data_IF_855599073261
#
_entry.id   IF_855599073261
#
_cell.length_a   1.000
_cell.length_b   1.000
_cell.length_c   1.000
_cell.angle_alpha   90.00
_cell.angle_beta   90.00
_cell.angle_gamma   90.00
#
_symmetry.space_group_name_H-M   'P 1'
#
loop_
_entity.id
_entity.type
_entity.pdbx_description
1 polymer ?
#
# COMPACT_ATOMS: atom_id res chain seq x y z
N UNK A 1 8.56 7.19 3.30
CA UNK A 1 7.78 7.21 3.82
C UNK A 1 6.35 6.62 3.83
N UNK A 2 5.08 6.29 4.75
CA UNK A 2 4.27 5.65 4.63
C UNK A 2 3.09 6.49 4.21
N UNK A 3 2.50 5.93 3.85
CA UNK A 3 0.79 6.80 3.98
C UNK A 3 0.10 5.74 4.19
N UNK A 4 -0.16 5.89 5.14
CA UNK A 4 -1.08 5.21 6.19
C UNK A 4 -2.54 5.41 6.16
N UNK A 5 -3.46 4.51 4.88
CA UNK A 5 -4.60 4.60 5.37
C UNK A 5 -5.51 3.96 6.10
N UNK A 6 -6.80 4.64 7.07
CA UNK A 6 -7.35 3.77 8.51
C UNK A 6 -6.44 3.01 9.40
N UNK A 7 -5.45 3.08 10.13
CA UNK A 7 -4.76 3.14 10.93
C UNK A 7 -3.98 1.57 10.66
N UNK A 8 -3.93 1.58 9.54
CA UNK A 8 -3.07 0.20 9.18
C UNK A 8 -2.11 -0.03 9.85
N UNK A 9 -1.32 1.17 9.83
CA UNK A 9 -0.17 1.55 10.19
C UNK A 9 -0.11 0.68 11.59
N UNK A 10 -0.70 1.01 12.63
CA UNK A 10 -0.70 0.92 13.68
C UNK A 10 -1.40 -0.42 14.59
N UNK A 11 -2.33 -1.06 13.33
CA UNK A 11 -2.34 -2.65 13.50
C UNK A 11 -1.10 -3.61 13.13
N UNK A 12 -0.37 -3.09 11.98
CA UNK A 12 0.77 -4.29 11.38
C UNK A 12 1.92 -3.43 13.04
N UNK A 13 2.02 -2.36 13.53
CA UNK A 13 2.99 -2.10 14.61
C UNK A 13 2.81 -3.06 15.72
N UNK A 14 0.99 -3.31 16.37
CA UNK A 14 1.04 -4.21 17.02
C UNK A 14 0.79 -5.65 16.88
N UNK A 15 0.71 -6.24 15.43
CA UNK A 15 1.17 -7.46 15.31
C UNK A 15 2.59 -8.00 15.01
N UNK A 16 3.19 -7.28 14.86
CA UNK A 16 4.86 -7.44 14.91
C UNK A 16 5.26 -7.34 16.08
N UNK A 17 4.53 -6.31 17.40
CA UNK A 17 5.32 -6.57 18.64
C UNK A 17 4.67 -7.91 19.18
N UNK A 18 3.41 -8.14 19.06
CA UNK A 18 3.02 -9.61 19.44
C UNK A 18 4.11 -10.67 18.39
N UNK A 19 4.59 -10.41 17.99
CA UNK A 19 5.35 -11.75 17.55
C UNK A 19 6.50 -11.62 17.70
N UNK A 20 6.73 -10.35 19.24
CA UNK A 20 8.39 -9.93 19.97
C UNK A 20 9.77 -9.67 18.43
N UNK A 21 9.00 -9.00 17.66
CA UNK A 21 10.15 -8.01 16.77
C UNK A 21 10.41 -6.83 17.19
N UNK A 22 11.14 -6.45 16.60
CA UNK A 22 11.57 -4.58 17.12
C UNK A 22 10.07 -4.08 16.12
N UNK A 23 9.96 -2.92 16.50
CA UNK A 23 8.54 -2.31 15.94
C UNK A 23 9.33 -0.36 16.24
N UNK A 24 10.23 0.01 17.23
CA UNK A 24 10.91 0.97 17.49
C UNK A 24 10.90 1.89 16.28
N UNK A 25 11.70 1.18 15.06
CA UNK A 25 12.35 2.17 14.13
C UNK A 25 10.76 2.40 13.47
N UNK A 26 9.62 2.19 13.12
CA UNK A 26 8.37 2.52 12.99
C UNK A 26 8.18 4.02 13.75
N UNK A 27 8.47 4.37 14.68
CA UNK A 27 8.28 5.77 15.43
C UNK A 27 8.65 6.95 14.54
N UNK A 28 10.14 6.65 13.86
CA UNK A 28 10.73 7.29 13.26
C UNK A 28 10.16 8.09 11.95
N UNK A 29 9.50 7.38 11.34
CA UNK A 29 9.45 7.19 9.71
C UNK A 29 8.14 8.43 9.95
N UNK A 30 8.52 9.04 8.39
CA UNK A 30 7.68 9.88 8.07
C UNK A 30 6.34 9.20 7.42
N UNK A 31 5.16 9.84 7.87
CA UNK A 31 3.62 9.31 7.34
C UNK A 31 2.77 10.55 7.18
N UNK A 32 2.35 10.11 6.29
CA UNK A 32 0.55 10.80 5.79
C UNK A 32 -0.34 9.97 6.38
N UNK A 33 -1.05 10.62 6.98
CA UNK A 33 -2.31 9.51 7.79
C UNK A 33 -3.57 10.20 6.81
N UNK A 34 -4.43 8.81 6.00
CA UNK A 34 -5.64 9.19 5.57
C UNK A 34 -6.73 8.51 5.93
N UNK A 35 -7.59 8.97 7.02
CA UNK A 35 -8.81 9.28 8.00
C UNK A 35 -7.86 7.88 9.54
N UNK A 36 -8.47 7.32 9.94
CA UNK A 36 -7.80 6.78 11.00
C UNK A 36 -8.40 7.51 12.29
N UNK A 37 -7.48 7.63 13.59
CA UNK A 37 -7.32 8.12 14.69
C UNK A 37 -5.46 8.27 15.48
N UNK A 38 -5.02 7.01 15.17
CA UNK A 38 -3.92 6.67 15.76
C UNK A 38 -2.48 6.87 15.37
N UNK A 39 -1.87 7.07 15.98
CA UNK A 39 -0.51 7.84 16.00
C UNK A 39 0.26 6.94 15.73
N UNK A 40 1.04 6.54 14.70
CA UNK A 40 2.34 5.44 14.55
C UNK A 40 3.39 6.76 13.81
N UNK A 41 4.37 6.92 13.89
CA UNK A 41 5.53 7.39 13.30
C UNK A 41 5.28 8.76 13.39
N UNK A 42 6.30 9.84 12.60
CA UNK A 42 6.34 11.02 12.51
C UNK A 42 5.01 11.61 11.48
N UNK A 43 3.88 12.21 11.84
CA UNK A 43 2.55 12.59 11.28
C UNK A 43 3.05 13.73 10.50
N UNK A 44 2.98 13.47 9.34
CA UNK A 44 2.93 14.74 8.75
C UNK A 44 2.03 15.89 8.02
N UNK A 45 0.95 14.89 8.15
CA UNK A 45 -0.08 15.50 7.21
C UNK A 45 -0.92 14.11 7.72
N UNK A 46 -2.72 15.01 7.82
CA UNK A 46 -3.55 14.29 7.99
C UNK A 46 -4.94 14.64 7.27
N UNK A 47 -5.55 13.28 6.21
CA UNK A 47 -6.22 13.80 5.56
C UNK A 47 -7.91 12.67 5.58
N UNK A 48 -8.93 13.68 5.76
CA UNK A 48 -10.24 13.10 5.93
C UNK A 48 -10.62 11.73 4.57
N UNK A 49 -11.17 10.58 5.21
CA UNK A 49 -11.55 10.07 4.66
C UNK A 49 -12.94 9.44 4.26
N UNK A 50 -13.18 10.35 4.53
CA UNK A 50 -15.14 10.76 4.29
C UNK A 50 -15.50 10.51 3.23
N UNK A 51 -15.16 11.42 2.31
CA UNK A 51 -15.50 11.38 0.70
C UNK A 51 -14.00 11.85 -0.50
N UNK A 52 -14.54 10.86 -1.41
CA UNK A 52 -13.38 10.33 -2.22
C UNK A 52 -13.18 11.41 -3.49
N UNK A 53 -13.78 12.69 -3.79
CA UNK A 53 -13.23 13.13 -4.65
C UNK A 53 -12.61 14.65 -3.82
N UNK A 54 -12.76 14.96 -2.33
CA UNK A 54 -12.53 15.34 -1.79
C UNK A 54 -10.76 15.64 -0.85
N UNK A 55 -10.96 13.82 -1.06
CA UNK A 55 -9.81 13.49 -0.55
C UNK A 55 -8.78 12.93 -1.34
N UNK A 56 -9.31 13.08 -3.17
CA UNK A 56 -7.99 13.07 -3.98
C UNK A 56 -7.23 14.59 -3.92
N UNK A 57 -8.33 15.61 -3.69
CA UNK A 57 -8.22 16.96 -4.56
C UNK A 57 -7.24 17.53 -2.87
N UNK A 58 -7.59 17.00 -1.47
CA UNK A 58 -6.75 17.06 -0.44
C UNK A 58 -5.76 16.37 -0.19
N UNK A 59 -5.64 15.09 -0.83
CA UNK A 59 -4.28 14.65 -1.66
C UNK A 59 -3.30 15.26 -2.23
N UNK A 60 -3.78 15.40 -3.47
CA UNK A 60 -2.85 16.43 -4.08
C UNK A 60 -2.26 17.25 -3.60
N UNK A 61 -2.98 18.61 -2.98
CA UNK A 61 -2.75 19.93 -2.36
C UNK A 61 -1.87 19.84 -1.41
N UNK A 62 -1.54 18.54 -0.61
CA UNK A 62 -0.63 17.90 0.81
C UNK A 62 0.05 17.24 0.21
N UNK A 63 0.45 16.15 -0.62
CA UNK A 63 1.21 15.30 -0.75
C UNK A 63 2.09 15.92 -2.07
N UNK A 64 1.33 16.78 -3.24
CA UNK A 64 2.24 17.15 -4.38
C UNK A 64 3.93 18.09 -3.88
N UNK A 65 3.33 18.67 -3.17
CA UNK A 65 4.62 19.84 -2.62
C UNK A 65 5.55 18.58 -1.93
N UNK A 66 5.04 17.68 -1.13
CA UNK A 66 6.34 17.15 -0.24
C UNK A 66 7.12 16.32 -1.28
N UNK A 67 6.22 15.65 -2.23
CA UNK A 67 6.73 15.37 -3.48
C UNK A 67 7.94 15.75 -4.12
N UNK A 68 7.38 17.39 -4.91
CA UNK A 68 8.24 18.39 -5.24
C UNK A 68 9.70 18.98 -4.72
N UNK A 69 9.42 18.92 -3.15
CA UNK A 69 10.98 19.33 -2.69
C UNK A 69 11.50 17.79 -1.91
N UNK A 70 11.53 16.52 -2.32
CA UNK A 70 11.77 15.64 -2.37
C UNK A 70 12.23 15.31 -3.77
N UNK A 71 12.35 15.82 -4.96
CA UNK A 71 12.33 15.22 -6.25
C UNK A 71 13.63 14.73 -6.60
N UNK A 72 14.57 15.16 -5.72
CA UNK A 72 16.15 14.88 -5.91
C UNK A 72 16.62 13.75 -5.16
N UNK A 73 15.48 12.93 -4.15
CA UNK A 73 15.85 11.90 -3.64
C UNK A 73 15.16 10.52 -4.01
N UNK A 74 15.81 9.41 -3.92
CA UNK A 74 15.35 8.31 -4.28
C UNK A 74 14.52 7.58 -3.33
N UNK A 75 12.97 8.04 -3.00
CA UNK A 75 12.20 7.91 -1.99
C UNK A 75 11.41 6.39 -2.29
N UNK A 76 11.73 5.99 -1.16
CA UNK A 76 10.78 5.08 -0.76
C UNK A 76 9.33 5.35 -0.33
N UNK A 77 8.43 4.96 -1.09
CA UNK A 77 7.14 5.02 0.00
C UNK A 77 5.68 3.77 -0.17
N UNK A 78 5.87 3.50 1.06
CA UNK A 78 5.01 2.38 1.54
C UNK A 78 3.46 2.76 1.31
N UNK A 79 2.64 2.30 0.79
CA UNK A 79 1.20 2.59 0.88
C UNK A 79 0.57 1.30 1.91
N UNK A 80 -0.21 1.45 3.18
CA UNK A 80 -0.52 0.53 3.45
C UNK A 80 -2.18 1.30 3.65
N UNK A 81 -2.67 -0.14 3.42
CA UNK A 81 -4.75 -0.15 3.65
C UNK A 81 -5.26 0.53 2.68
N UNK A 82 -4.28 0.15 1.32
CA UNK A 82 -5.35 0.66 0.29
C UNK A 82 -6.59 -0.10 -0.08
N UNK A 83 -6.64 -1.33 0.15
CA UNK A 83 -7.96 -1.80 -0.03
C UNK A 83 -9.17 -1.12 0.62
N UNK A 84 -9.01 -0.99 1.73
CA UNK A 84 -10.04 -0.41 2.79
C UNK A 84 -10.26 0.70 2.34
N UNK A 85 -9.20 1.32 1.33
CA UNK A 85 -10.15 2.56 0.67
C UNK A 85 -10.54 2.52 -0.80
N UNK A 86 -10.53 1.92 -1.47
CA UNK A 86 -11.23 1.65 -2.17
C UNK A 86 -13.07 0.73 -2.26
N UNK A 87 -12.73 -0.23 -0.70
CA UNK A 87 -14.19 -0.57 0.08
C UNK A 87 -14.93 0.76 0.19
N UNK A 88 -14.45 2.28 0.81
CA UNK A 88 -15.08 3.46 0.88
C UNK A 88 -15.36 4.06 -0.54
N UNK A 89 -15.34 3.37 -2.06
CA UNK A 89 -15.98 3.91 -2.91
C UNK A 89 -17.36 3.56 -2.99
N UNK A 90 -18.05 4.68 -2.87
CA UNK A 90 -19.66 4.21 -3.02
C UNK A 90 -20.10 4.11 -4.81
N UNK A 91 -18.90 4.20 -5.81
CA UNK A 91 -19.38 3.51 -7.09
C UNK A 91 -17.92 3.26 -7.97
N UNK A 92 -18.26 2.87 -8.98
CA UNK A 92 -16.85 2.19 -9.79
C UNK A 92 -16.09 3.55 -10.56
N UNK A 93 -17.03 4.38 -10.21
CA UNK A 93 -16.17 6.13 -10.81
C UNK A 93 -15.60 6.55 -9.82
N UNK A 94 -15.98 6.50 -8.35
CA UNK A 94 -15.02 6.68 -7.82
C UNK A 94 -14.10 5.82 -7.39
N UNK A 95 -13.74 4.52 -7.43
CA UNK A 95 -12.79 3.82 -7.89
C UNK A 95 -11.77 3.82 -8.61
N UNK A 96 -12.35 4.47 -9.51
CA UNK A 96 -11.73 4.76 -11.36
C UNK A 96 -10.90 5.97 -10.99
N UNK A 97 -11.81 7.15 -9.92
CA UNK A 97 -11.27 8.65 -9.86
C UNK A 97 -9.51 8.08 -8.41
N UNK A 98 -9.83 7.11 -7.58
CA UNK A 98 -8.59 6.70 -6.96
C UNK A 98 -7.71 5.91 -8.08
N UNK A 99 -7.93 5.34 -8.84
CA UNK A 99 -6.96 4.66 -9.72
C UNK A 99 -6.01 5.62 -10.65
N UNK A 100 -6.74 6.74 -11.12
CA UNK A 100 -6.63 7.51 -12.13
C UNK A 100 -5.35 8.52 -10.88
N UNK A 101 -5.41 8.85 -9.73
CA UNK A 101 -5.08 9.26 -8.59
C UNK A 101 -3.49 8.48 -8.83
N UNK A 102 -3.16 7.17 -8.29
CA UNK A 102 -2.13 6.61 -8.78
C UNK A 102 -1.33 6.23 -9.59
N UNK A 103 -2.26 6.67 -11.14
CA UNK A 103 -1.44 7.14 -12.39
C UNK A 103 -0.48 8.12 -12.41
N UNK A 104 -0.86 8.60 -11.81
CA UNK A 104 -0.21 10.20 -11.72
C UNK A 104 0.85 10.17 -10.60
N UNK A 105 0.83 9.81 -9.79
CA UNK A 105 2.00 9.30 -9.04
C UNK A 105 3.14 8.48 -9.66
N UNK A 106 2.96 7.28 -10.32
CA UNK A 106 3.23 6.23 -11.22
C UNK A 106 4.60 6.96 -11.52
N UNK A 107 3.99 8.18 -12.97
CA UNK A 107 4.55 8.66 -13.61
C UNK A 107 6.01 9.33 -13.22
N UNK A 108 6.42 9.37 -11.54
CA UNK A 108 7.96 9.98 -11.16
C UNK A 108 9.11 8.60 -10.95
N UNK A 109 10.20 9.11 -12.02
CA UNK A 109 11.12 7.77 -11.95
C UNK A 109 12.14 7.87 -10.49
N UNK A 110 11.77 8.49 -9.88
CA UNK A 110 12.84 8.82 -8.83
C UNK A 110 12.00 8.36 -7.25
N UNK A 111 10.96 7.36 -7.47
CA UNK A 111 9.81 7.24 -6.49
C UNK A 111 9.75 5.53 -6.44
N UNK A 112 10.15 4.56 -5.13
CA UNK A 112 9.74 3.24 -5.87
C UNK A 112 8.31 2.85 -4.49
N UNK A 113 7.22 2.73 -5.20
CA UNK A 113 6.17 2.95 -4.30
C UNK A 113 5.75 1.48 -4.29
N UNK A 114 5.60 0.98 -3.06
CA UNK A 114 4.87 0.06 -2.50
C UNK A 114 3.88 0.04 -1.73
N UNK A 115 2.30 -0.87 -3.00
CA UNK A 115 1.04 -0.94 -2.34
C UNK A 115 0.89 -2.12 -1.98
N UNK A 116 0.52 -2.03 -0.37
CA UNK A 116 0.69 -3.15 0.37
C UNK A 116 -1.51 -3.19 0.63
N UNK A 117 -1.64 -4.43 -0.61
CA UNK A 117 -3.30 -4.58 -0.97
C UNK A 117 -3.69 -6.00 -0.66
N UNK A 118 -4.63 -6.58 0.40
CA UNK A 118 -5.42 -7.11 0.57
C UNK A 118 -6.24 -7.85 -0.63
N UNK A 119 -5.94 -9.18 -1.47
CA UNK A 119 -6.31 -9.67 -1.98
C UNK A 119 -8.27 -9.76 -1.21
N UNK A 120 -8.31 -10.70 -0.51
CA UNK A 120 -9.37 -10.94 -0.14
C UNK A 120 -10.24 -10.47 0.54
N UNK A 121 -9.77 -8.53 0.52
CA UNK A 121 -10.61 -8.00 0.94
C UNK A 121 -11.66 -7.02 -0.49
N UNK A 122 -10.68 -7.41 -1.48
CA UNK A 122 -10.97 -7.05 -2.78
C UNK A 122 -11.87 -7.62 -3.52
N UNK A 123 -11.94 -8.99 -2.63
CA UNK A 123 -13.24 -10.12 -3.53
C UNK A 123 -14.21 -9.96 -3.52
N UNK A 124 -15.08 -9.63 -3.36
CA UNK A 124 -16.04 -9.35 -3.14
C UNK A 124 -16.68 -7.71 -3.63
N UNK A 125 -17.24 -7.97 -4.70
CA UNK A 125 -18.02 -6.62 -5.61
C UNK A 125 -16.80 -5.53 -6.15
N UNK A 126 -15.33 -5.64 -5.46
CA UNK A 126 -14.29 -4.62 -6.31
C UNK A 126 -13.31 -5.60 -6.94
N UNK A 127 -13.88 -7.12 -7.65
CA UNK A 127 -12.26 -7.66 -7.93
C UNK A 127 -11.49 -7.23 -9.76
N UNK A 128 -12.26 -6.32 -9.95
CA UNK A 128 -12.04 -5.59 -11.02
C UNK A 128 -10.82 -3.80 -10.72
N UNK A 129 -10.74 -4.29 -9.32
CA UNK A 129 -9.98 -2.87 -8.83
C UNK A 129 -8.70 -3.97 -8.84
N UNK A 130 -8.44 -4.73 -8.57
CA UNK A 130 -7.28 -5.69 -8.16
C UNK A 130 -6.40 -6.10 -10.03
N UNK A 131 -7.52 -6.27 -10.69
CA UNK A 131 -7.12 -6.14 -12.32
C UNK A 131 -6.48 -5.25 -13.23
N UNK A 132 -7.39 -3.47 -12.42
CA UNK A 132 -6.50 -2.76 -13.21
C UNK A 132 -5.21 -1.75 -12.08
N UNK A 133 -5.38 -2.53 -10.79
CA UNK A 133 -4.11 -2.55 -10.10
C UNK A 133 -3.11 -3.36 -10.58
N UNK A 134 -2.90 -4.70 -10.62
CA UNK A 134 -2.07 -5.65 -11.50
C UNK A 134 -1.59 -4.90 -13.09
N UNK A 135 -2.44 -4.09 -13.88
CA UNK A 135 -2.13 -3.74 -15.40
C UNK A 135 -1.46 -2.06 -14.76
N UNK A 136 -1.87 -1.66 -14.02
CA UNK A 136 -1.00 -0.20 -13.40
C UNK A 136 0.44 -0.81 -13.18
N UNK A 137 0.73 -1.48 -12.16
CA UNK A 137 1.89 -1.95 -11.37
C UNK A 137 2.95 -2.21 -12.25
N UNK A 138 4.25 -2.01 -12.54
CA UNK A 138 5.53 -2.38 -12.69
C UNK A 138 5.62 -3.71 -12.41
N UNK A 139 5.48 -3.93 -11.29
CA UNK A 139 6.30 -5.50 -10.34
C UNK A 139 4.85 -5.46 -9.58
N UNK A 140 4.26 -6.96 -9.90
CA UNK A 140 3.38 -8.00 -8.74
C UNK A 140 3.65 -8.80 -7.98
N UNK A 141 3.47 -8.53 -6.68
CA UNK A 141 4.16 -9.74 -5.66
C UNK A 141 3.37 -10.13 -5.25
N UNK A 142 3.31 -11.52 -4.97
CA UNK A 142 2.04 -12.01 -4.37
C UNK A 142 2.10 -12.66 -2.87
N UNK A 143 2.38 -12.48 -1.87
CA UNK A 143 2.38 -13.21 -0.66
C UNK A 143 1.41 -14.35 -0.14
N UNK A 144 1.77 -15.48 -0.32
CA UNK A 144 1.13 -16.49 0.42
C UNK A 144 1.37 -17.52 1.07
N UNK A 145 0.63 -17.73 2.43
CA UNK A 145 0.54 -18.79 3.02
C UNK A 145 0.29 -19.84 3.27
N UNK A 146 1.48 -20.77 2.81
CA UNK A 146 1.07 -22.51 2.57
C UNK A 146 1.02 -23.02 3.97
N UNK A 147 0.99 -24.45 3.80
CA UNK A 147 1.47 -25.34 4.50
C UNK A 147 1.93 -26.63 4.00
N UNK A 148 2.94 -26.99 4.40
CA UNK A 148 4.18 -28.37 3.64
C UNK A 148 2.91 -29.45 4.08
N UNK A 149 2.83 -30.28 3.47
CA UNK A 149 1.97 -31.60 3.61
C UNK A 149 2.99 -32.80 4.97
N UNK A 150 4.44 -32.28 4.43
CA UNK A 150 4.82 -33.04 5.66
C UNK A 150 5.19 -31.77 6.84
N UNK A 151 5.11 -30.64 6.71
CA UNK A 151 5.58 -29.29 7.63
C UNK A 151 4.44 -29.18 8.79
N UNK A 152 4.15 -29.56 9.90
CA UNK A 152 2.90 -28.83 10.61
C UNK A 152 3.12 -27.79 10.77
N UNK A 153 4.03 -26.63 10.28
CA UNK A 153 4.27 -25.35 10.65
C UNK A 153 3.58 -24.30 9.13
N UNK A 154 2.85 -23.65 9.35
CA UNK A 154 2.75 -22.76 8.43
C UNK A 154 3.81 -21.83 7.50
N UNK A 155 4.35 -21.83 6.65
CA UNK A 155 5.17 -20.70 5.89
C UNK A 155 4.43 -19.84 5.09
N UNK A 156 5.83 -18.74 4.38
CA UNK A 156 4.95 -17.71 3.67
C UNK A 156 5.81 -18.33 2.77
N UNK A 157 5.35 -18.05 1.40
CA UNK A 157 5.96 -17.80 0.19
C UNK A 157 5.30 -16.74 -0.26
N UNK A 158 6.67 -16.03 -0.93
CA UNK A 158 6.25 -14.77 -1.87
C UNK A 158 6.58 -15.29 -3.52
N UNK A 159 5.56 -14.82 -4.43
CA UNK A 159 6.10 -14.87 -5.90
C UNK A 159 5.99 -13.74 -6.79
N UNK A 160 6.85 -13.32 -7.97
CA UNK A 160 6.53 -12.93 -8.78
C UNK A 160 5.73 -12.69 -9.99
N UNK A 161 4.73 -12.13 -9.85
CA UNK A 161 3.48 -12.54 -10.93
C UNK A 161 4.11 -11.50 -12.28
N UNK A 162 4.35 -10.55 -11.72
CA UNK A 162 4.64 -9.36 -13.07
C UNK A 162 5.82 -8.41 -12.89
N UNK A 163 7.31 -8.60 -13.98
CA UNK A 163 8.17 -7.42 -13.95
C UNK A 163 8.45 -6.97 -14.49
N UNK A 164 8.58 -5.81 -14.87
CA UNK A 164 9.70 -5.33 -15.67
C UNK A 164 10.90 -6.10 -15.99
N UNK A 165 11.99 -6.81 -14.85
CA UNK A 165 13.23 -7.68 -15.94
C UNK A 165 12.39 -9.09 -15.49
N UNK A 166 11.84 -9.76 -16.93
CA UNK A 166 11.41 -10.96 -17.04
C UNK A 166 11.84 -12.18 -16.26
N UNK A 167 13.10 -11.95 -16.26
CA UNK A 167 14.20 -12.90 -15.32
C UNK A 167 13.49 -12.85 -13.95
N UNK A 168 12.97 -12.05 -13.44
CA UNK A 168 12.28 -12.19 -11.95
C UNK A 168 11.04 -13.35 -12.15
N UNK A 169 10.04 -13.08 -13.10
CA UNK A 169 8.63 -13.07 -13.68
C UNK A 169 8.55 -15.15 -12.95
N UNK A 170 8.09 -15.47 -11.72
CA UNK A 170 7.54 -16.43 -11.59
C UNK A 170 8.97 -17.30 -10.37
N UNK A 171 9.79 -15.92 -9.92
CA UNK A 171 10.81 -16.28 -9.01
C UNK A 171 10.07 -16.74 -7.77
N UNK A 172 10.03 -17.28 -7.15
CA UNK A 172 9.33 -17.66 -5.66
C UNK A 172 10.66 -17.91 -4.30
N UNK A 173 9.95 -17.13 -3.09
CA UNK A 173 10.86 -17.28 -2.09
C UNK A 173 10.30 -17.69 -1.32
N UNK A 174 10.96 -18.90 0.06
CA UNK A 174 10.17 -19.42 1.01
C UNK A 174 10.84 -18.06 1.89
N UNK A 175 9.92 -17.40 2.83
CA UNK A 175 10.22 -16.13 3.70
C UNK A 175 9.98 -17.41 5.29
#
# INVERSE_FOLDING_TARGET
MIIDILDTLSLYKTQIGLAKLEVEFLDNVEVIKVGGRLNVGKVLARLPASDIPKLIKDFELTCTPYFSQNENKQTIVVVLGLSKLFLLAESKFEALMLIDLLVEYENSQKKTIFYFVNMDVLDDGSRYVMSLLEELATTVIRAVRAKDEEETKPYVHVMVLKAINTEMEGFKLKL
#
